data_IF_520871877280
#
_entry.id   IF_520871877280
#
_cell.length_a   1.000
_cell.length_b   1.000
_cell.length_c   1.000
_cell.angle_alpha   90.00
_cell.angle_beta   90.00
_cell.angle_gamma   90.00
#
_symmetry.space_group_name_H-M   'P 1'
#
loop_
_entity.id
_entity.type
_entity.pdbx_description
1 polymer ?
#
# COMPACT_ATOMS: atom_id res chain seq x y z
N UNK A 1 -3.42 -5.85 -24.54
CA UNK A 1 -2.40 -6.23 -23.91
C UNK A 1 -2.61 -6.19 -22.30
N UNK A 2 -2.03 -5.86 -21.13
CA UNK A 2 -2.07 -6.08 -20.15
C UNK A 2 -1.45 -4.91 -19.73
N UNK A 3 -1.96 -3.78 -18.51
CA UNK A 3 -0.85 -3.34 -18.09
C UNK A 3 -0.62 -3.37 -16.35
N UNK A 4 0.40 -2.97 -16.43
CA UNK A 4 1.22 -3.22 -15.13
C UNK A 4 0.11 -3.09 -13.73
N UNK A 5 -1.15 -2.31 -14.18
CA UNK A 5 -1.93 -1.99 -12.97
C UNK A 5 -3.43 -2.82 -12.84
N UNK A 6 -3.19 -3.92 -14.06
CA UNK A 6 -3.76 -5.20 -14.28
C UNK A 6 -3.83 -6.47 -12.66
N UNK A 7 -2.50 -6.14 -12.39
CA UNK A 7 -1.89 -7.29 -11.71
C UNK A 7 -2.41 -7.20 -10.36
N UNK A 8 -2.28 -6.20 -9.90
CA UNK A 8 -2.84 -5.25 -8.32
C UNK A 8 -4.21 -5.65 -8.29
N UNK A 9 -5.04 -5.21 -9.39
CA UNK A 9 -6.47 -4.99 -9.28
C UNK A 9 -7.11 -6.40 -9.38
N UNK A 10 -6.32 -7.08 -10.40
CA UNK A 10 -6.40 -8.54 -10.51
C UNK A 10 -6.39 -9.14 -9.59
N UNK A 11 -5.31 -9.28 -8.61
CA UNK A 11 -4.65 -9.96 -7.46
C UNK A 11 -6.50 -9.58 -5.61
N UNK A 12 -6.49 -7.92 -6.31
CA UNK A 12 -7.22 -7.35 -5.05
C UNK A 12 -8.71 -8.65 -5.05
N UNK A 13 -8.96 -8.30 -6.49
CA UNK A 13 -10.49 -8.90 -6.64
C UNK A 13 -10.50 -10.16 -6.56
N UNK A 14 -9.47 -11.51 -7.17
CA UNK A 14 -9.01 -12.83 -6.63
C UNK A 14 -9.01 -12.95 -5.14
N UNK A 15 -8.09 -12.05 -4.43
CA UNK A 15 -8.30 -11.69 -2.83
C UNK A 15 -9.72 -11.65 -2.20
N UNK A 16 -10.53 -11.44 -3.00
CA UNK A 16 -12.15 -11.01 -2.34
C UNK A 16 -12.22 -9.64 -1.93
N UNK A 17 -10.81 -8.88 -1.94
CA UNK A 17 -11.00 -7.28 -2.26
C UNK A 17 -11.85 -6.75 -3.14
N UNK A 18 -12.92 -6.05 -2.92
CA UNK A 18 -13.74 -5.41 -3.32
C UNK A 18 -13.96 -3.82 -3.64
N UNK A 19 -12.65 -3.14 -2.78
CA UNK A 19 -13.12 -1.92 -2.17
C UNK A 19 -11.47 -1.06 -2.77
N UNK A 20 -11.44 -0.47 -3.61
CA UNK A 20 -9.77 0.01 -4.27
C UNK A 20 -10.41 1.27 -4.28
N UNK A 21 -9.21 1.75 -4.10
CA UNK A 21 -8.70 3.20 -3.54
C UNK A 21 -6.89 3.70 -4.57
N UNK A 22 -7.23 3.93 -5.78
CA UNK A 22 -6.16 4.48 -6.22
C UNK A 22 -5.69 5.46 -6.52
N UNK A 23 -4.19 6.13 -5.94
CA UNK A 23 -3.48 6.86 -5.66
C UNK A 23 -2.76 7.49 -6.91
N UNK A 24 -3.37 8.28 -7.75
CA UNK A 24 -3.09 9.03 -8.45
C UNK A 24 -2.29 10.38 -8.79
N UNK A 25 -1.01 10.96 -9.04
CA UNK A 25 -0.55 12.10 -9.18
C UNK A 25 -0.11 12.63 -10.50
N UNK A 26 0.31 12.08 -11.32
CA UNK A 26 1.04 12.59 -12.58
C UNK A 26 0.08 12.01 -13.15
N UNK A 27 0.03 12.89 -14.98
CA UNK A 27 -0.79 12.65 -15.68
C UNK A 27 -2.03 11.18 -15.90
N UNK A 28 -2.53 11.45 -14.96
CA UNK A 28 -3.39 10.74 -14.46
C UNK A 28 -4.89 10.18 -15.70
N UNK A 29 -4.84 10.91 -16.43
CA UNK A 29 -6.01 11.00 -18.12
C UNK A 29 -5.97 9.64 -18.62
N UNK A 30 -4.78 9.07 -18.93
CA UNK A 30 -4.98 7.93 -19.57
C UNK A 30 -4.69 6.58 -18.87
N UNK A 31 -4.51 6.55 -17.44
CA UNK A 31 -5.01 5.74 -16.31
C UNK A 31 -6.31 5.41 -15.48
N UNK A 32 -7.14 6.57 -15.53
CA UNK A 32 -8.45 6.97 -15.49
C UNK A 32 -9.60 6.64 -16.38
N UNK A 33 -8.59 6.83 -17.72
CA UNK A 33 -9.67 6.33 -18.97
C UNK A 33 -9.72 4.61 -18.64
N UNK A 34 -8.37 4.35 -18.51
CA UNK A 34 -8.04 2.55 -18.69
C UNK A 34 -9.20 1.93 -17.76
N UNK A 35 -9.08 2.96 -16.44
CA UNK A 35 -9.44 2.14 -14.92
C UNK A 35 -11.05 2.27 -15.10
N UNK A 36 -11.79 3.25 -15.34
CA UNK A 36 -12.87 3.59 -15.67
C UNK A 36 -13.82 3.21 -14.65
N UNK A 37 -14.73 2.75 -14.75
CA UNK A 37 -15.53 2.31 -13.82
C UNK A 37 -15.19 0.65 -12.72
N UNK A 38 -14.11 0.06 -13.70
CA UNK A 38 -13.55 -1.21 -12.76
C UNK A 38 -14.20 -2.05 -13.55
N UNK A 39 -15.21 -2.21 -14.76
CA UNK A 39 -15.37 -2.91 -15.31
C UNK A 39 -14.93 -4.35 -15.94
N UNK A 40 -14.01 -4.23 -16.13
CA UNK A 40 -12.86 -5.74 -16.85
C UNK A 40 -12.43 -6.10 -15.51
N UNK A 41 -12.53 -5.78 -14.10
CA UNK A 41 -12.27 -6.08 -13.00
C UNK A 41 -12.99 -6.53 -11.79
N UNK A 42 -14.17 -6.60 -12.20
CA UNK A 42 -15.78 -6.47 -11.29
C UNK A 42 -15.44 -5.47 -10.29
N UNK A 43 -15.39 -4.70 -10.39
CA UNK A 43 -15.18 -3.45 -9.82
C UNK A 43 -16.18 -2.46 -9.79
N UNK A 44 -16.70 -2.33 -10.60
CA UNK A 44 -18.53 -1.32 -10.50
C UNK A 44 -19.20 -1.54 -10.03
N UNK A 45 -18.91 -1.52 -8.49
CA UNK A 45 -20.30 -2.01 -7.79
C UNK A 45 -20.61 -0.75 -7.36
N UNK A 46 -22.08 -0.74 -6.53
CA UNK A 46 -22.64 0.16 -6.16
C UNK A 46 -22.28 0.23 -4.46
N UNK A 47 -21.69 -0.32 -3.76
CA UNK A 47 -20.90 -0.13 -2.60
C UNK A 47 -18.93 -0.65 -2.99
N UNK A 48 -18.70 0.37 -2.27
CA UNK A 48 -16.74 -0.18 -2.79
C UNK A 48 -16.84 -0.09 -4.60
N UNK A 49 -16.17 -0.92 -5.39
CA UNK A 49 -15.50 -0.85 -6.33
C UNK A 49 -14.13 -0.13 -6.56
N UNK A 50 -13.86 0.31 -7.88
CA UNK A 50 -12.88 1.17 -7.65
C UNK A 50 -12.93 2.48 -7.90
N UNK A 51 -11.92 3.38 -7.44
CA UNK A 51 -12.07 4.95 -7.21
C UNK A 51 -10.77 5.19 -7.18
N UNK A 52 -10.41 6.43 -8.14
CA UNK A 52 -9.22 7.09 -8.89
C UNK A 52 -9.26 8.02 -7.78
N UNK A 53 -8.11 8.22 -6.99
CA UNK A 53 -7.87 8.99 -5.69
C UNK A 53 -7.21 10.14 -6.16
N UNK A 54 -7.33 11.44 -7.31
CA UNK A 54 -5.60 12.54 -7.51
C UNK A 54 -6.30 13.49 -5.54
N UNK A 55 -4.86 13.86 -5.92
CA UNK A 55 -4.60 15.01 -5.07
C UNK A 55 -5.58 16.13 -5.16
N UNK A 56 -6.00 16.43 -3.88
CA UNK A 56 -7.26 17.71 -4.55
C UNK A 56 -6.72 19.22 -3.29
N UNK A 57 -7.62 19.86 -3.93
CA UNK A 57 -7.65 21.14 -3.48
C UNK A 57 -8.11 21.82 -2.26
N UNK A 58 -7.40 21.91 -1.01
CA UNK A 58 -8.23 22.58 0.27
C UNK A 58 -8.36 24.06 0.09
N UNK A 59 -9.35 24.43 1.09
CA UNK A 59 -9.45 25.48 0.78
C UNK A 59 -8.40 26.54 1.09
N UNK A 60 -7.33 25.97 1.42
CA UNK A 60 -5.63 26.32 2.04
C UNK A 60 -4.86 26.38 1.41
N UNK A 61 -4.86 25.95 -0.19
CA UNK A 61 -3.85 25.41 -0.95
C UNK A 61 -4.55 24.25 -1.56
N UNK A 62 -3.39 24.19 -3.25
CA UNK A 62 -3.88 22.54 -3.52
C UNK A 62 -2.01 22.34 -3.81
N UNK A 63 -1.93 20.98 -2.86
CA UNK A 63 -1.23 20.20 -1.84
C UNK A 63 -1.34 18.61 -3.00
N UNK A 64 0.02 18.81 -3.80
CA UNK A 64 0.47 17.89 -4.29
C UNK A 64 0.63 16.62 -3.21
N UNK A 65 0.88 15.57 -3.14
CA UNK A 65 1.72 14.42 -2.27
C UNK A 65 2.65 14.47 -2.72
N UNK A 66 3.10 14.40 -1.16
CA UNK A 66 4.55 14.95 -0.72
C UNK A 66 5.41 13.61 -0.79
N UNK A 67 4.46 12.67 -0.35
CA UNK A 67 5.27 11.15 -0.51
C UNK A 67 3.98 10.51 -0.29
N UNK A 68 4.28 8.45 -0.43
CA UNK A 68 3.22 8.12 -0.27
C UNK A 68 2.72 8.00 1.08
N UNK A 69 2.92 7.94 2.86
CA UNK A 69 2.05 8.31 3.73
C UNK A 69 1.54 9.50 3.40
N UNK A 70 2.02 10.64 2.97
CA UNK A 70 0.93 11.74 2.72
C UNK A 70 -0.24 11.50 1.62
N UNK A 71 0.24 10.25 1.09
CA UNK A 71 -0.80 10.20 0.17
C UNK A 71 -2.46 9.66 0.82
N UNK A 72 -1.78 8.83 1.82
CA UNK A 72 -2.51 8.00 2.44
C UNK A 72 -2.99 9.02 3.74
N UNK A 73 -2.48 9.82 4.10
CA UNK A 73 -2.98 11.10 5.08
C UNK A 73 -4.28 11.72 4.52
N UNK A 74 -4.41 12.40 3.02
CA UNK A 74 -4.88 12.93 1.57
C UNK A 74 -6.39 12.34 2.28
N UNK A 75 -6.24 10.56 2.03
CA UNK A 75 -7.52 9.97 1.41
C UNK A 75 -7.95 9.51 2.31
N UNK A 76 -7.80 9.78 4.01
CA UNK A 76 -7.85 8.83 5.72
C UNK A 76 -9.91 9.13 5.49
N UNK A 77 -10.23 10.06 4.87
CA UNK A 77 -11.88 10.59 4.64
C UNK A 77 -12.73 9.41 4.02
N UNK A 78 -11.66 9.09 2.70
CA UNK A 78 -12.25 7.87 1.72
C UNK A 78 -12.62 6.53 2.68
N UNK A 79 -10.90 6.02 2.94
CA UNK A 79 -10.82 4.94 3.98
C UNK A 79 -11.94 5.22 5.38
N UNK A 80 -12.38 5.86 5.44
CA UNK A 80 -13.09 6.33 7.25
C UNK A 80 -14.30 6.05 6.69
N UNK A 81 -15.09 6.51 5.11
CA UNK A 81 -16.11 5.63 4.98
C UNK A 81 -17.03 4.96 4.67
N UNK A 82 -15.64 3.67 4.79
CA UNK A 82 -15.89 1.94 4.86
C UNK A 82 -15.71 1.49 5.92
N UNK A 83 -15.35 2.16 7.05
CA UNK A 83 -14.79 1.43 8.18
C UNK A 83 -14.44 0.59 8.24
N UNK A 84 -13.29 0.26 7.42
CA UNK A 84 -12.57 -0.92 7.33
C UNK A 84 -11.73 -1.49 8.65
N UNK A 85 -11.90 -3.23 9.19
CA UNK A 85 -11.20 -3.89 9.53
C UNK A 85 -9.55 -3.30 9.70
N UNK A 86 -9.56 -4.22 8.30
CA UNK A 86 -7.94 -4.14 8.05
C UNK A 86 -7.79 -3.29 6.51
N UNK A 87 -6.57 -2.43 6.29
CA UNK A 87 -6.24 -1.67 5.50
C UNK A 87 -5.23 -2.72 4.49
N UNK A 88 -4.99 -2.90 3.20
CA UNK A 88 -4.04 -3.27 2.69
C UNK A 88 -3.41 -2.22 1.64
N UNK A 89 -2.31 -1.93 1.82
CA UNK A 89 -1.01 -0.66 0.46
C UNK A 89 -0.70 -1.51 -0.14
N UNK A 90 -0.59 -1.40 -1.19
CA UNK A 90 -0.15 -1.64 -2.36
C UNK A 90 0.53 -1.25 -3.41
N UNK A 91 1.69 -1.11 -3.62
CA UNK A 91 2.68 -0.23 -4.91
C UNK A 91 1.73 -0.67 -6.08
N UNK A 92 1.55 0.36 -6.86
CA UNK A 92 0.80 -0.22 -8.43
C UNK A 92 1.65 -0.40 -9.25
N UNK A 93 2.76 -0.51 -9.23
CA UNK A 93 4.02 -1.18 -10.49
C UNK A 93 4.31 -2.64 -9.87
N UNK A 94 4.27 -3.13 -9.27
CA UNK A 94 4.05 -5.31 -9.12
C UNK A 94 3.04 -5.91 -10.06
N UNK A 95 4.27 -6.52 -10.78
CA UNK A 95 4.26 -7.64 -11.78
C UNK A 95 4.27 -9.01 -10.79
N UNK A 96 3.09 -9.76 -9.91
CA UNK A 96 3.23 -10.43 -9.49
C UNK A 96 1.77 -11.33 -9.25
N UNK A 97 1.58 -12.75 -9.24
CA UNK A 97 0.27 -12.93 -8.77
C UNK A 97 0.53 -13.62 -7.41
N UNK A 98 -0.68 -12.84 -6.60
CA UNK A 98 -0.62 -12.80 -5.36
C UNK A 98 -2.08 -13.10 -4.20
N UNK A 99 -1.79 -14.17 -3.60
CA UNK A 99 -3.61 -13.78 -2.54
C UNK A 99 -3.36 -13.34 -1.44
N UNK A 100 -3.95 -12.03 -1.51
CA UNK A 100 -3.96 -11.07 -0.10
C UNK A 100 -4.54 -12.34 0.63
N UNK A 101 -5.61 -13.06 0.48
CA UNK A 101 -6.47 -13.62 1.62
C UNK A 101 -5.21 -14.15 2.50
N UNK A 102 -4.04 -15.17 2.04
CA UNK A 102 -3.54 -15.90 2.73
C UNK A 102 -2.52 -14.76 3.32
N UNK A 103 -2.11 -13.94 3.19
CA UNK A 103 -1.86 -12.59 3.92
C UNK A 103 -2.14 -12.15 4.81
N UNK A 104 -3.75 -11.87 4.54
CA UNK A 104 -4.58 -11.26 5.46
C UNK A 104 -4.65 -12.49 6.83
N UNK A 105 -4.71 -13.83 6.37
CA UNK A 105 -4.72 -14.73 7.33
C UNK A 105 -3.48 -14.67 8.12
N UNK A 106 -2.01 -15.08 7.74
CA UNK A 106 -0.86 -14.60 8.74
C UNK A 106 -1.15 -13.48 8.72
N UNK A 107 -1.32 -12.07 9.23
CA UNK A 107 -1.70 -11.34 9.97
C UNK A 107 -2.72 -11.42 11.26
N UNK A 108 -3.47 -11.96 10.39
CA UNK A 108 -4.56 -12.18 12.09
C UNK A 108 -3.99 -13.29 12.87
N UNK A 109 -3.25 -14.43 12.25
CA UNK A 109 -2.83 -15.69 13.46
C UNK A 109 -1.89 -15.03 13.98
N UNK A 110 -0.86 -13.96 13.43
CA UNK A 110 0.17 -13.52 14.28
C UNK A 110 -0.27 -12.45 15.01
N UNK A 111 -1.57 -12.01 14.94
CA UNK A 111 -1.85 -10.71 15.75
C UNK A 111 -1.31 -9.69 15.83
N UNK A 112 -1.12 -9.32 14.57
CA UNK A 112 0.12 -8.15 13.84
C UNK A 112 -0.65 -7.31 13.97
N UNK A 113 -0.33 -5.75 14.17
CA UNK A 113 -0.67 -4.56 14.02
C UNK A 113 -0.43 -3.74 12.79
N UNK A 114 0.70 -4.68 12.19
CA UNK A 114 1.20 -4.23 11.11
C UNK A 114 2.02 -5.35 10.58
N UNK A 115 2.00 -5.60 9.26
CA UNK A 115 2.64 -7.32 8.38
C UNK A 115 3.09 -6.50 7.01
N UNK A 116 4.33 -6.61 6.80
CA UNK A 116 4.95 -6.61 5.69
C UNK A 116 5.05 -7.79 4.65
N UNK A 117 4.49 -7.61 3.71
CA UNK A 117 5.18 -8.89 2.35
C UNK A 117 6.15 -8.39 2.10
N UNK A 118 7.50 -9.69 2.43
CA UNK A 118 9.35 -9.48 2.05
C UNK A 118 9.21 -10.81 1.04
N UNK A 119 10.27 -10.76 -0.26
CA UNK A 119 11.21 -11.35 -0.69
C UNK A 119 12.94 -11.66 -0.50
N UNK A 120 13.12 -12.89 -0.40
CA UNK A 120 14.53 -12.91 -0.78
C UNK A 120 15.19 -12.41 -1.51
N UNK A 121 15.93 -11.80 -1.37
CA UNK A 121 17.07 -11.01 -2.61
C UNK A 121 18.61 -11.95 -2.05
N UNK A 122 19.30 -11.54 -4.22
CA UNK A 122 20.72 -11.61 -3.73
C UNK A 122 21.42 -10.86 -2.44
N UNK A 123 22.02 -11.83 -1.75
CA UNK A 123 22.91 -10.27 -0.89
C UNK A 123 23.49 -9.44 -1.96
N UNK A 124 24.09 -9.46 -3.00
CA UNK A 124 24.95 -8.38 -3.58
C UNK A 124 23.82 -7.73 -4.20
N UNK A 125 22.46 -7.74 -4.00
CA UNK A 125 21.19 -6.77 -4.47
C UNK A 125 20.87 -5.95 -3.38
N UNK A 126 21.23 -6.77 -1.74
CA UNK A 126 20.53 -6.62 -0.88
C UNK A 126 20.47 -4.83 -0.52
N UNK A 127 21.70 -3.88 -0.95
CA UNK A 127 21.92 -2.86 -0.46
C UNK A 127 20.93 -1.75 -1.34
N UNK A 128 20.24 -2.67 -2.57
CA UNK A 128 19.15 -1.53 -3.40
C UNK A 128 18.23 -1.42 -2.85
N UNK A 129 17.82 -2.08 -2.11
CA UNK A 129 16.46 -2.53 -1.00
C UNK A 129 15.78 -2.06 0.09
N UNK A 130 14.64 -1.58 0.93
CA UNK A 130 14.35 -1.61 2.18
C UNK A 130 14.47 -3.24 2.54
N UNK A 131 15.32 -3.17 3.70
CA UNK A 131 15.66 -4.40 4.06
C UNK A 131 14.76 -4.83 5.58
N UNK A 132 13.86 -5.73 5.33
CA UNK A 132 13.10 -6.45 6.98
C UNK A 132 14.25 -7.05 7.48
N UNK A 133 14.71 -7.16 8.60
CA UNK A 133 15.77 -7.86 10.27
C UNK A 133 14.23 -8.78 10.71
N UNK A 134 13.97 -9.82 10.70
CA UNK A 134 12.98 -10.61 11.48
C UNK A 134 13.67 -11.36 12.61
N UNK A 135 13.10 -11.80 13.49
CA UNK A 135 13.34 -13.17 14.41
C UNK A 135 12.90 -14.50 13.74
N UNK A 136 12.85 -15.43 15.13
CA UNK A 136 12.44 -16.83 14.31
C UNK A 136 10.87 -16.61 14.45
N UNK A 137 10.34 -15.71 14.81
CA UNK A 137 9.05 -15.79 15.15
C UNK A 137 7.96 -15.03 13.91
N UNK A 138 8.60 -14.29 12.87
CA UNK A 138 8.83 -13.32 11.91
C UNK A 138 8.36 -11.83 11.88
N UNK A 139 8.69 -11.91 13.68
CA UNK A 139 8.98 -10.28 14.45
C UNK A 139 9.70 -9.76 14.07
N UNK A 140 9.43 -8.36 13.00
CA UNK A 140 10.02 -7.31 12.54
C UNK A 140 10.75 -6.48 13.90
N UNK A 141 12.46 -6.66 13.73
CA UNK A 141 12.86 -6.30 14.87
C UNK A 141 13.82 -4.84 14.63
N UNK A 142 14.19 -5.35 12.97
CA UNK A 142 14.70 -4.13 12.63
C UNK A 142 14.44 -3.29 11.18
N UNK A 143 14.56 -2.39 10.49
CA UNK A 143 14.02 -1.75 8.89
C UNK A 143 15.51 -1.16 8.61
N UNK A 144 16.08 -1.18 7.48
CA UNK A 144 17.10 -0.96 6.97
C UNK A 144 16.83 -0.48 5.69
N UNK A 145 17.04 1.05 5.65
CA UNK A 145 17.00 1.42 4.11
C UNK A 145 18.07 1.58 3.24
N UNK A 146 17.80 0.82 2.08
CA UNK A 146 19.49 0.75 0.96
C UNK A 146 20.43 0.72 2.31
N UNK A 147 20.95 0.08 3.09
CA UNK A 147 21.94 0.23 3.94
C UNK A 147 23.31 -0.30 3.32
N UNK A 148 24.40 0.20 3.06
CA UNK A 148 25.67 -0.28 2.80
C UNK A 148 26.39 -1.46 3.34
N UNK A 149 25.80 -1.88 4.22
CA UNK A 149 26.25 -3.15 4.82
C UNK A 149 24.82 -4.13 5.49
N UNK A 150 24.31 -4.79 4.44
CA UNK A 150 22.61 -5.29 5.21
C UNK A 150 23.18 -6.44 6.12
N UNK A 151 22.38 -6.39 6.84
CA UNK A 151 21.87 -7.23 8.03
C UNK A 151 21.17 -8.82 7.58
N UNK A 152 20.27 -8.41 6.58
CA UNK A 152 19.63 -9.30 5.94
C UNK A 152 18.92 -8.70 5.07
N UNK A 153 18.44 -10.15 3.68
CA UNK A 153 18.26 -10.09 2.29
C UNK A 153 16.68 -9.95 2.32
N UNK A 154 16.10 -9.78 3.26
CA UNK A 154 14.63 -10.26 3.32
C UNK A 154 13.95 -8.58 2.18
N UNK A 155 14.12 -8.15 1.56
CA UNK A 155 13.43 -7.38 1.01
C UNK A 155 11.54 -6.66 0.49
N UNK A 156 11.40 -5.60 1.18
CA UNK A 156 10.50 -5.42 1.05
C UNK A 156 9.87 -5.11 -0.28
N UNK A 157 8.59 -5.76 -0.25
CA UNK A 157 7.39 -5.75 -2.07
C UNK A 157 6.91 -4.96 -1.97
N UNK A 158 6.47 -4.04 -0.85
CA UNK A 158 5.72 -2.87 -1.08
C UNK A 158 4.43 -2.69 -0.47
N UNK A 159 4.27 -4.41 0.04
CA UNK A 159 2.80 -4.71 -0.02
C UNK A 159 2.34 -5.06 1.12
N UNK A 160 1.40 -3.99 2.13
CA UNK A 160 1.50 -4.28 3.51
C UNK A 160 0.05 -4.62 4.03
N UNK A 161 -0.19 -5.28 5.14
CA UNK A 161 -1.42 -5.09 5.74
C UNK A 161 -1.34 -4.45 6.90
N UNK A 162 -2.02 -3.41 7.47
CA UNK A 162 -2.35 -2.47 8.63
C UNK A 162 -4.00 -3.00 9.42
N UNK A 163 -3.90 -3.17 10.63
CA UNK A 163 -5.11 -2.45 11.57
C UNK A 163 -5.75 -1.61 11.05
N UNK A 164 -6.92 -0.77 10.75
CA UNK A 164 -7.31 0.58 10.68
C UNK A 164 -6.91 1.78 11.52
N UNK A 165 -7.01 0.92 12.85
CA UNK A 165 -6.98 2.28 14.21
C UNK A 165 -5.76 2.69 13.47
N UNK A 166 -4.72 1.42 13.68
CA UNK A 166 -2.93 1.93 13.89
C UNK A 166 -2.55 2.49 13.17
N UNK A 167 -2.96 1.85 11.33
CA UNK A 167 -2.61 3.08 10.08
C UNK A 167 -3.00 4.56 10.38
N UNK A 168 -4.68 4.55 11.09
CA UNK A 168 -4.85 6.17 11.03
C UNK A 168 -3.79 6.67 12.38
N UNK A 169 -3.68 6.36 13.17
CA UNK A 169 -2.75 6.59 14.38
C UNK A 169 -1.86 7.24 13.40
N UNK A 170 -0.78 6.38 13.44
CA UNK A 170 0.63 6.15 13.33
C UNK A 170 0.57 7.95 11.57
N UNK A 171 -0.40 7.79 10.60
CA UNK A 171 -0.35 8.52 9.25
C UNK A 171 -0.57 9.54 9.92
N UNK A 172 -1.52 10.11 10.96
CA UNK A 172 -1.89 11.60 11.51
C UNK A 172 -0.73 11.97 12.47
N UNK A 173 -0.11 10.62 12.96
CA UNK A 173 1.08 11.25 14.05
C UNK A 173 2.43 11.91 13.01
N UNK A 174 2.57 11.12 12.17
CA UNK A 174 3.74 11.40 10.87
C UNK A 174 3.66 12.50 10.40
N UNK A 175 2.03 13.15 9.84
CA UNK A 175 1.75 14.33 9.15
C UNK A 175 2.05 15.53 10.22
N UNK A 176 1.80 15.71 11.05
CA UNK A 176 1.71 16.27 12.01
C UNK A 176 3.56 16.68 13.02
N UNK A 177 4.17 15.01 12.31
CA UNK A 177 6.39 15.61 12.67
C UNK A 177 6.15 16.55 11.69
N UNK A 178 6.98 17.68 12.21
CA UNK A 178 8.17 18.68 11.81
C UNK A 178 9.03 17.95 10.49
N UNK A 179 9.16 17.01 11.52
CA UNK A 179 10.86 16.23 10.86
C UNK A 179 10.29 15.25 9.81
N UNK A 180 9.06 14.55 9.80
CA UNK A 180 8.98 13.81 8.77
C UNK A 180 9.30 14.29 7.64
N UNK A 181 9.38 13.41 7.12
CA UNK A 181 9.81 13.17 5.26
C UNK A 181 8.09 13.19 4.60
N UNK A 182 7.37 12.85 5.10
CA UNK A 182 5.95 12.24 4.56
C UNK A 182 6.08 10.92 3.46
N UNK A 183 7.00 10.08 4.04
CA UNK A 183 7.09 9.02 2.72
C UNK A 183 7.18 7.56 3.59
#
# INVERSE_FOLDING_TARGET
KYRIIDFPLSNCVNSGIDTVGILTQYQPFVLNEYIGNGQPWDLDRLYGGVHVLPPYQKASGSDWYKGTANAIYQNLEYMQRYDPEYVIILSGDQICKQDYSDFLKFHKEKNAEFSVAVMEVPWEDASRFGLMVADDNDKITEFQEKPKNPKSNLASMGIYIFNWDILKKYIIEDENDPDSEND
#
